data_IF_591209720288
#
_entry.id   IF_591209720288
#
_cell.length_a   1.000
_cell.length_b   1.000
_cell.length_c   1.000
_cell.angle_alpha   90.00
_cell.angle_beta   90.00
_cell.angle_gamma   90.00
#
_symmetry.space_group_name_H-M   'P 1'
#
loop_
_entity.id
_entity.type
_entity.pdbx_description
1 polymer ?
#
# COMPACT_ATOMS: atom_id res chain seq x y z
N UNK A 1 29.92 -4.75 -8.22
CA UNK A 1 29.90 -6.26 -7.57
C UNK A 1 28.16 -6.84 -6.94
N UNK A 2 27.86 -7.89 -7.60
CA UNK A 2 27.00 -8.48 -7.18
C UNK A 2 26.34 -8.23 -5.58
N UNK A 3 25.04 -7.94 -5.50
CA UNK A 3 24.57 -7.48 -4.26
C UNK A 3 24.27 -8.99 -3.18
N UNK A 4 25.00 -8.97 -2.46
CA UNK A 4 25.03 -10.13 -1.44
C UNK A 4 23.79 -10.26 -0.19
N UNK A 5 22.45 -11.27 -0.46
CA UNK A 5 21.39 -10.99 0.31
C UNK A 5 21.58 -11.75 1.50
N UNK A 6 22.33 -12.91 1.54
CA UNK A 6 23.12 -13.65 3.01
C UNK A 6 22.58 -13.02 3.80
N UNK A 7 23.02 -11.84 4.02
CA UNK A 7 22.98 -11.47 5.99
C UNK A 7 21.74 -10.47 5.90
N UNK A 8 20.84 -10.56 5.10
CA UNK A 8 19.65 -10.10 5.35
C UNK A 8 18.43 -11.59 6.03
N UNK A 9 18.97 -12.86 5.65
CA UNK A 9 18.53 -14.10 5.82
C UNK A 9 17.58 -14.20 7.36
N UNK A 10 16.48 -14.04 7.65
CA UNK A 10 15.88 -13.71 9.22
C UNK A 10 14.97 -15.34 9.31
N UNK A 11 15.59 -15.94 9.72
CA UNK A 11 14.93 -17.39 10.32
C UNK A 11 13.81 -17.10 11.74
N UNK A 12 12.77 -17.64 11.93
CA UNK A 12 11.62 -17.87 12.42
C UNK A 12 10.93 -16.38 12.97
N UNK A 13 11.32 -15.53 12.03
CA UNK A 13 10.82 -14.06 12.25
C UNK A 13 9.51 -14.30 11.93
N UNK A 14 8.03 -13.60 13.14
CA UNK A 14 6.88 -13.54 12.67
C UNK A 14 6.76 -12.89 11.27
N UNK A 15 5.84 -13.06 10.65
CA UNK A 15 5.23 -11.96 9.10
C UNK A 15 4.32 -11.68 8.95
N UNK A 16 4.34 -10.35 8.96
CA UNK A 16 2.78 -9.87 8.85
C UNK A 16 2.38 -9.67 7.58
N UNK A 17 0.94 -10.81 6.99
CA UNK A 17 0.55 -10.39 6.02
C UNK A 17 -0.75 -9.50 5.70
N UNK A 18 -0.61 -8.87 4.33
CA UNK A 18 -2.05 -8.04 3.97
C UNK A 18 -2.31 -8.76 2.88
N UNK A 19 -3.51 -9.21 2.47
CA UNK A 19 -4.24 -9.38 1.45
C UNK A 19 -5.03 -8.31 0.46
N UNK A 20 -4.94 -7.67 -0.58
CA UNK A 20 -5.27 -7.09 -1.02
C UNK A 20 -5.97 -7.31 -1.88
N UNK A 21 -7.61 -7.61 -1.54
CA UNK A 21 -8.65 -8.49 -2.03
C UNK A 21 -9.59 -7.34 -2.99
N UNK A 22 -9.73 -8.87 -3.63
CA UNK A 22 -10.78 -8.25 -5.17
C UNK A 22 -12.19 -7.87 -4.60
N UNK A 23 -12.87 -6.47 -5.36
CA UNK A 23 -14.17 -6.48 -5.18
C UNK A 23 -15.06 -7.28 -6.47
N UNK A 24 -15.78 -8.04 -6.09
CA UNK A 24 -16.19 -9.23 -7.17
C UNK A 24 -17.17 -8.33 -7.63
N UNK A 25 -17.55 -7.87 -8.64
CA UNK A 25 -18.62 -8.17 -9.60
C UNK A 25 -19.69 -9.50 -10.07
N UNK A 26 -20.84 -9.14 -10.10
CA UNK A 26 -21.69 -10.01 -10.98
C UNK A 26 -21.94 -9.86 -12.37
N UNK A 27 -22.44 -10.63 -13.24
CA UNK A 27 -22.79 -10.91 -14.81
C UNK A 27 -23.49 -9.56 -14.87
N UNK A 28 -24.10 -9.44 -14.31
CA UNK A 28 -25.17 -7.83 -14.81
C UNK A 28 -24.44 -6.61 -14.39
N UNK A 29 -23.12 -6.81 -14.07
CA UNK A 29 -22.03 -5.28 -13.74
C UNK A 29 -22.34 -4.35 -12.47
N UNK A 30 -22.98 -5.00 -11.09
CA UNK A 30 -22.80 -4.86 -10.17
C UNK A 30 -22.21 -5.70 -9.02
N UNK A 31 -21.78 -4.55 -7.91
CA UNK A 31 -20.75 -5.69 -7.22
C UNK A 31 -21.69 -6.95 -6.01
N UNK A 32 -21.02 -7.71 -6.48
CA UNK A 32 -21.56 -8.70 -5.45
C UNK A 32 -21.02 -8.37 -3.75
N UNK A 33 -21.35 -7.60 -3.05
CA UNK A 33 -21.55 -7.42 -1.86
C UNK A 33 -21.25 -8.38 -0.64
N UNK A 34 -22.65 -9.69 -0.99
CA UNK A 34 -22.72 -10.92 -0.10
C UNK A 34 -21.08 -11.22 0.03
N UNK A 35 -20.19 -12.21 -1.47
CA UNK A 35 -18.97 -12.22 -1.85
C UNK A 35 -18.06 -11.78 -1.03
N UNK A 36 -17.82 -10.17 -1.57
CA UNK A 36 -16.90 -9.56 -1.39
C UNK A 36 -16.84 -9.56 0.65
N UNK A 37 -17.92 -9.41 1.39
CA UNK A 37 -18.07 -9.94 3.04
C UNK A 37 -17.68 -11.10 3.08
N UNK A 38 -18.00 -11.79 2.49
CA UNK A 38 -17.41 -13.50 2.52
C UNK A 38 -15.89 -13.33 2.07
N UNK A 39 -15.32 -12.97 1.27
CA UNK A 39 -14.09 -12.87 1.37
C UNK A 39 -12.92 -12.12 1.70
N UNK A 40 -13.65 -11.22 3.01
CA UNK A 40 -12.88 -10.25 4.28
C UNK A 40 -12.24 -11.32 4.84
N UNK A 41 -13.91 -11.98 5.59
CA UNK A 41 -14.38 -12.78 6.70
C UNK A 41 -13.27 -13.80 6.61
N UNK A 42 -13.14 -14.72 5.83
CA UNK A 42 -12.13 -15.94 4.73
C UNK A 42 -10.79 -15.15 5.18
N UNK A 43 -10.36 -14.08 4.80
CA UNK A 43 -9.00 -13.23 5.24
C UNK A 43 -8.76 -13.23 6.06
N UNK A 44 -9.55 -12.72 7.29
CA UNK A 44 -9.53 -12.36 8.98
C UNK A 44 -9.31 -13.86 9.12
N UNK A 45 -10.16 -14.56 8.61
CA UNK A 45 -9.79 -16.40 9.46
C UNK A 45 -8.49 -16.86 9.31
N UNK A 46 -8.19 -16.61 8.31
CA UNK A 46 -6.66 -17.35 7.75
C UNK A 46 -5.79 -16.30 8.90
N UNK A 47 -5.81 -15.76 9.40
CA UNK A 47 -5.20 -14.40 10.41
C UNK A 47 -4.27 -13.01 9.29
N UNK A 48 -5.38 -13.43 8.49
CA UNK A 48 -4.45 -12.43 7.60
C UNK A 48 -5.08 -10.81 7.87
N UNK A 49 -4.49 -9.86 7.44
CA UNK A 49 -5.08 -8.51 7.32
C UNK A 49 -5.71 -7.89 5.91
N UNK A 50 -6.89 -7.80 5.99
CA UNK A 50 -7.62 -7.42 4.79
C UNK A 50 -7.25 -5.98 4.23
N UNK A 51 -6.41 -5.84 2.57
CA UNK A 51 -6.55 -4.47 2.44
C UNK A 51 -7.89 -4.06 1.46
N UNK A 52 -8.16 -3.23 1.29
CA UNK A 52 -9.69 -2.90 0.75
C UNK A 52 -9.20 -1.60 -0.30
N UNK A 53 -10.12 -1.60 -1.62
CA UNK A 53 -9.75 -0.51 -2.72
C UNK A 53 -8.44 -0.67 -2.52
N UNK A 54 -7.63 -1.56 -3.34
CA UNK A 54 -6.42 -1.72 -3.50
C UNK A 54 -6.28 -1.70 -5.65
N UNK A 55 -5.74 -2.04 -5.90
CA UNK A 55 -4.97 -2.23 -7.25
C UNK A 55 -5.93 -3.48 -7.95
N UNK A 56 -5.59 -4.74 -6.91
CA UNK A 56 -6.78 -5.86 -7.08
C UNK A 56 -8.01 -5.70 -7.16
N UNK A 57 -8.75 -4.83 -6.41
CA UNK A 57 -9.85 -4.69 -6.28
C UNK A 57 -10.31 -3.48 -7.22
N UNK A 58 -9.48 -3.25 -8.07
CA UNK A 58 -9.72 -2.34 -9.02
C UNK A 58 -10.05 -0.67 -8.89
N UNK A 59 -9.54 -0.55 -7.85
CA UNK A 59 -9.84 1.29 -7.05
C UNK A 59 -10.01 2.17 -8.03
N UNK A 60 -8.96 2.20 -8.77
CA UNK A 60 -8.76 3.27 -10.05
C UNK A 60 -9.93 3.18 -10.80
N UNK A 61 -10.96 2.74 -11.01
CA UNK A 61 -12.28 2.82 -11.47
C UNK A 61 -13.30 2.84 -10.70
N UNK A 62 -13.21 2.89 -9.88
CA UNK A 62 -14.12 2.94 -8.39
C UNK A 62 -14.59 4.54 -8.32
N UNK A 63 -16.00 4.68 -8.48
CA UNK A 63 -16.46 5.69 -7.86
C UNK A 63 -16.40 6.07 -6.48
N UNK A 64 -16.18 7.30 -5.37
CA UNK A 64 -15.99 7.24 -3.91
C UNK A 64 -17.08 6.56 -3.47
N UNK A 65 -18.50 6.50 -4.13
CA UNK A 65 -19.70 6.15 -3.19
C UNK A 65 -18.94 4.70 -3.04
N UNK A 66 -18.70 3.87 -4.50
CA UNK A 66 -18.43 2.36 -4.76
C UNK A 66 -17.10 1.84 -3.31
N UNK A 67 -16.49 2.96 -3.54
CA UNK A 67 -15.20 2.65 -2.42
C UNK A 67 -15.93 3.12 -0.79
N UNK A 68 -16.24 3.61 -0.62
CA UNK A 68 -16.85 3.81 0.69
C UNK A 68 -17.84 2.95 0.94
N UNK A 69 -18.88 2.08 0.00
CA UNK A 69 -19.59 1.37 0.18
C UNK A 69 -18.90 -0.12 0.76
N UNK A 70 -17.54 -0.40 0.22
CA UNK A 70 -16.54 -1.46 0.31
C UNK A 70 -16.02 -1.32 1.57
N UNK A 71 -15.74 -0.04 1.97
CA UNK A 71 -14.96 -0.18 2.93
C UNK A 71 -16.05 -0.24 4.47
N UNK A 72 -17.10 0.05 4.28
CA UNK A 72 -18.23 0.05 5.17
C UNK A 72 -18.09 -1.81 5.24
N UNK A 73 -18.86 -2.47 4.07
CA UNK A 73 -18.86 -3.79 4.25
C UNK A 73 -18.06 -4.63 4.59
N UNK A 74 -16.86 -3.79 4.50
CA UNK A 74 -15.36 -4.84 5.35
C UNK A 74 -15.70 -4.18 6.45
N UNK A 75 -15.47 -3.49 6.93
CA UNK A 75 -15.75 -3.07 8.48
C UNK A 75 -16.65 -4.08 9.35
N UNK A 76 -18.22 -4.35 8.40
CA UNK A 76 -18.60 -4.64 9.08
C UNK A 76 -18.58 -6.36 8.92
N UNK A 77 -17.70 -6.72 8.11
CA UNK A 77 -17.04 -8.03 8.17
C UNK A 77 -15.87 -8.34 9.30
N UNK A 78 -15.28 -7.18 9.63
CA UNK A 78 -14.05 -7.27 10.82
C UNK A 78 -14.70 -6.35 12.27
N UNK A 79 -15.38 -6.53 12.76
CA UNK A 79 -15.55 -5.31 13.67
C UNK A 79 -14.84 -5.18 14.85
N UNK A 80 -13.96 -6.11 14.56
CA UNK A 80 -12.43 -6.17 15.73
C UNK A 80 -11.66 -6.55 14.58
N UNK A 81 -10.40 -5.92 14.93
CA UNK A 81 -8.94 -5.83 13.95
C UNK A 81 -8.57 -4.98 12.58
N UNK A 82 -7.46 -5.27 12.20
CA UNK A 82 -6.94 -4.29 11.34
C UNK A 82 -7.39 -4.10 9.99
N UNK A 83 -7.68 -3.09 9.30
CA UNK A 83 -7.98 -3.29 7.72
C UNK A 83 -6.89 -1.55 7.22
N UNK A 84 -6.71 -2.38 6.40
CA UNK A 84 -5.52 -1.66 5.48
C UNK A 84 -6.88 -0.98 3.85
N UNK A 85 -6.67 0.19 3.44
CA UNK A 85 -6.96 0.76 2.45
C UNK A 85 -6.28 1.73 1.49
N UNK A 86 -6.77 1.21 0.51
CA UNK A 86 -6.08 1.99 -0.93
C UNK A 86 -6.72 3.66 -0.49
N UNK A 87 -6.22 4.48 -0.41
CA UNK A 87 -5.96 6.16 -1.03
C UNK A 87 -5.69 6.36 -2.19
N UNK A 88 -6.80 6.52 -3.20
CA UNK A 88 -6.90 6.66 -4.70
C UNK A 88 -6.80 8.33 -4.80
N UNK A 89 -6.52 8.96 -5.55
CA UNK A 89 -6.62 9.67 -6.44
C UNK A 89 -5.92 9.61 -7.88
N UNK A 90 -6.97 9.40 -8.86
CA UNK A 90 -7.27 9.42 -10.24
C UNK A 90 -7.06 11.07 -10.88
N UNK A 91 -6.06 10.85 -11.32
CA UNK A 91 -5.71 11.98 -12.24
C UNK A 91 -4.97 11.86 -13.55
N UNK A 92 -4.35 12.99 -14.38
CA UNK A 92 -3.97 12.34 -15.89
C UNK A 92 -2.53 12.99 -15.78
N UNK A 93 -2.08 13.39 -16.72
CA UNK A 93 0.06 13.14 -16.56
C UNK A 93 -0.05 14.68 -16.93
N UNK A 94 0.86 15.50 -15.91
CA UNK A 94 0.96 16.74 -16.19
C UNK A 94 -0.48 17.61 -15.17
N UNK A 95 -1.10 16.83 -14.31
CA UNK A 95 -2.15 17.48 -13.10
C UNK A 95 -1.07 17.56 -12.07
N UNK A 96 -1.43 18.68 -11.55
CA UNK A 96 -0.76 19.08 -10.46
C UNK A 96 -1.16 18.48 -8.93
N UNK A 97 -0.66 18.47 -7.97
CA UNK A 97 -0.79 17.49 -7.10
C UNK A 97 -1.71 18.02 -6.43
N UNK A 98 -3.17 16.73 -6.08
CA UNK A 98 -4.35 16.91 -5.45
C UNK A 98 -4.25 16.71 -4.04
N UNK A 99 -3.91 17.49 -3.41
CA UNK A 99 -3.96 17.55 -1.92
C UNK A 99 -4.96 17.27 -1.53
N UNK A 100 -5.91 18.03 -1.67
CA UNK A 100 -7.12 17.65 -1.06
C UNK A 100 -8.34 16.38 -1.63
N UNK A 101 -7.80 15.85 -2.76
CA UNK A 101 -7.80 14.68 -3.32
C UNK A 101 -7.61 14.01 -2.19
N UNK A 102 -6.40 13.47 -1.30
CA UNK A 102 -6.03 12.68 -0.81
C UNK A 102 -6.41 12.88 0.75
N UNK A 103 -6.98 14.10 0.69
CA UNK A 103 -7.99 14.49 2.51
C UNK A 103 -9.03 13.77 1.95
N UNK A 104 -10.03 13.79 1.25
CA UNK A 104 -11.00 13.01 0.76
C UNK A 104 -11.27 11.59 0.72
N UNK A 105 -10.04 10.94 0.55
CA UNK A 105 -9.67 9.44 0.58
C UNK A 105 -9.66 8.98 2.52
N UNK A 106 -8.94 9.62 2.72
CA UNK A 106 -8.41 9.62 4.14
C UNK A 106 -9.55 9.97 5.04
N UNK A 107 -10.25 10.84 5.07
CA UNK A 107 -11.78 10.65 5.60
C UNK A 107 -12.36 9.70 5.52
N UNK A 108 -12.57 9.20 4.06
CA UNK A 108 -13.82 8.33 4.33
C UNK A 108 -12.86 6.85 4.72
N UNK A 109 -11.52 6.81 4.44
CA UNK A 109 -10.84 5.23 5.19
C UNK A 109 -10.99 5.47 6.40
N UNK A 110 -10.92 6.85 7.54
CA UNK A 110 -10.89 6.98 8.88
C UNK A 110 -12.62 6.67 9.31
N UNK A 111 -13.06 6.86 8.63
CA UNK A 111 -14.62 6.42 8.92
C UNK A 111 -14.98 4.84 9.42
N UNK A 112 -14.06 4.10 9.06
CA UNK A 112 -13.76 2.33 9.46
C UNK A 112 -12.79 2.32 9.99
N UNK A 113 -11.98 3.20 10.35
CA UNK A 113 -10.44 3.16 11.30
C UNK A 113 -9.51 2.66 10.50
N UNK A 114 -9.52 2.42 9.34
CA UNK A 114 -8.68 1.67 8.74
C UNK A 114 -7.11 2.51 8.35
N UNK A 115 -6.17 1.79 7.85
CA UNK A 115 -4.72 2.18 7.49
C UNK A 115 -4.88 2.64 5.84
N UNK A 116 -4.67 3.81 5.59
CA UNK A 116 -4.70 4.09 4.42
C UNK A 116 -3.34 3.84 3.48
N UNK A 117 -3.12 3.36 2.82
CA UNK A 117 -1.88 3.46 1.48
C UNK A 117 -2.28 4.01 0.68
N UNK A 118 -0.81 5.29 0.54
CA UNK A 118 -1.37 6.14 -0.38
C UNK A 118 -0.69 5.58 -1.71
N UNK A 119 -2.23 5.60 -2.60
CA UNK A 119 -1.68 5.41 -3.93
C UNK A 119 -1.01 6.71 -5.15
N UNK A 120 -0.03 6.07 -6.10
CA UNK A 120 1.08 7.23 -7.12
C UNK A 120 0.02 7.55 -7.62
N UNK A 121 -0.40 9.09 -7.93
CA UNK A 121 -1.16 9.50 -8.49
C UNK A 121 -0.18 10.74 -9.64
N UNK A 122 -0.19 10.87 -10.66
CA UNK A 122 0.38 11.94 -11.57
C UNK A 122 0.95 13.41 -10.90
N UNK A 123 0.43 13.63 -10.27
CA UNK A 123 0.14 15.13 -9.40
C UNK A 123 1.20 14.68 -7.98
N UNK A 124 0.94 13.32 -7.34
CA UNK A 124 1.74 13.18 -6.65
C UNK A 124 3.01 12.92 -6.94
N UNK A 125 3.58 12.02 -7.65
CA UNK A 125 4.65 11.45 -8.13
C UNK A 125 5.36 12.37 -9.31
N UNK A 126 5.20 13.78 -9.66
CA UNK A 126 5.39 14.43 -10.75
C UNK A 126 6.69 14.98 -10.05
N UNK A 127 8.15 15.65 -10.53
CA UNK A 127 9.13 16.17 -10.82
C UNK A 127 9.98 14.93 -9.76
N UNK A 128 11.25 15.82 -9.28
CA UNK A 128 12.31 14.91 -8.24
C UNK A 128 11.83 14.12 -6.79
N UNK A 129 12.70 13.90 -6.57
CA UNK A 129 12.49 12.46 -5.61
C UNK A 129 11.90 13.47 -4.39
N UNK A 130 12.55 14.43 -4.36
CA UNK A 130 12.41 15.43 -2.99
C UNK A 130 10.93 16.16 -3.14
N UNK A 131 10.45 16.22 -4.03
CA UNK A 131 9.17 17.27 -4.43
C UNK A 131 8.33 15.90 -4.09
N UNK A 132 8.02 14.76 -4.48
CA UNK A 132 7.49 13.62 -3.74
C UNK A 132 7.64 13.26 -2.34
N UNK A 133 8.67 13.55 -1.65
CA UNK A 133 9.13 13.19 -0.70
C UNK A 133 8.30 14.35 0.21
N UNK A 134 8.30 15.95 -0.29
CA UNK A 134 7.54 16.43 0.45
C UNK A 134 6.10 16.33 0.53
N UNK A 135 5.76 16.07 -0.72
CA UNK A 135 3.86 15.73 -0.89
C UNK A 135 3.24 14.60 0.27
N UNK A 136 4.64 13.29 0.30
CA UNK A 136 4.21 12.79 1.30
C UNK A 136 4.37 13.34 2.86
N UNK A 137 5.35 14.05 3.06
CA UNK A 137 5.57 14.52 4.32
C UNK A 137 3.97 15.48 4.61
N UNK A 138 3.56 16.09 3.76
CA UNK A 138 1.89 17.18 3.28
C UNK A 138 1.00 16.27 3.83
N UNK A 139 1.02 14.84 3.30
CA UNK A 139 0.13 13.44 3.27
C UNK A 139 -0.11 13.11 4.77
N UNK A 140 1.08 13.19 5.71
CA UNK A 140 1.41 12.49 6.95
C UNK A 140 0.68 13.17 7.80
N UNK A 141 1.19 14.66 7.24
CA UNK A 141 0.43 15.68 8.57
C UNK A 141 -1.07 15.67 9.02
N UNK A 142 -1.69 14.44 7.84
CA UNK A 142 -3.23 14.63 8.07
C UNK A 142 -3.86 13.19 8.49
N UNK A 143 -2.93 12.39 8.67
CA UNK A 143 -3.52 10.86 8.96
C UNK A 143 -2.15 10.53 10.69
N UNK A 144 -2.71 9.49 11.56
CA UNK A 144 -2.27 9.13 12.04
C UNK A 144 -0.96 8.08 12.04
N UNK A 145 -1.20 7.53 10.93
CA UNK A 145 -0.45 6.65 10.23
C UNK A 145 -1.31 6.12 9.19
N UNK A 146 -0.23 5.71 8.31
CA UNK A 146 -0.19 5.32 6.64
C UNK A 146 0.92 4.28 6.31
N UNK A 147 0.53 3.54 4.95
CA UNK A 147 1.83 2.60 4.08
C UNK A 147 2.17 3.70 3.20
N UNK A 148 3.25 4.09 2.61
CA UNK A 148 3.85 4.00 1.42
C UNK A 148 3.71 3.33 0.65
N UNK A 149 3.40 3.74 -0.73
CA UNK A 149 4.04 2.72 -1.83
C UNK A 149 4.54 2.84 -3.10
N UNK A 150 5.83 2.19 -3.25
CA UNK A 150 6.27 2.86 -4.56
C UNK A 150 6.09 1.37 -5.26
N UNK A 151 5.83 2.10 -6.46
CA UNK A 151 4.61 0.68 -7.38
C UNK A 151 5.73 1.57 -8.62
N UNK A 152 5.65 0.21 -9.54
CA UNK A 152 6.58 0.27 -10.63
C UNK A 152 5.67 0.93 -12.07
N UNK A 153 6.09 1.42 -13.28
CA UNK A 153 4.87 2.17 -13.99
C UNK A 153 4.65 0.70 -14.98
N UNK A 154 5.22 -0.35 -15.19
CA UNK A 154 3.94 -1.69 -15.54
C UNK A 154 3.20 -2.12 -15.24
N UNK A 155 2.62 -1.74 -14.04
CA UNK A 155 1.28 -1.58 -12.89
C UNK A 155 0.51 0.10 -13.32
N UNK A 156 0.43 0.72 -13.20
CA UNK A 156 0.16 1.93 -13.40
C UNK A 156 1.61 3.04 -13.85
N UNK A 157 0.59 3.93 -15.30
CA UNK A 157 1.71 5.06 -15.82
C UNK A 157 1.54 6.17 -14.62
N UNK A 158 1.11 6.27 -13.28
CA UNK A 158 1.44 7.71 -12.44
C UNK A 158 2.68 6.99 -11.58
N UNK A 159 3.22 5.54 -11.47
CA UNK A 159 3.57 4.88 -10.88
C UNK A 159 5.31 5.26 -10.37
N UNK A 160 5.71 5.21 -9.32
CA UNK A 160 7.25 5.93 -8.80
C UNK A 160 7.99 4.71 -8.04
N UNK A 161 8.93 4.55 -8.64
CA UNK A 161 10.08 3.53 -7.59
C UNK A 161 11.14 4.81 -6.99
N UNK A 162 11.30 4.97 -5.74
CA UNK A 162 11.77 6.00 -5.54
C UNK A 162 14.01 5.58 -5.55
N UNK A 163 14.53 7.15 -5.28
CA UNK A 163 15.91 6.82 -5.60
C UNK A 163 15.90 6.42 -4.14
N UNK A 164 17.30 5.96 -3.75
CA UNK A 164 17.64 5.55 -2.51
C UNK A 164 17.78 6.39 -1.46
N UNK A 165 18.55 7.81 -1.54
CA UNK A 165 18.44 8.72 -0.85
C UNK A 165 16.47 9.42 -0.32
N UNK A 166 15.76 8.90 -1.33
CA UNK A 166 14.38 9.93 -0.97
C UNK A 166 13.59 8.44 -0.29
N UNK A 167 13.79 7.33 -0.79
CA UNK A 167 13.25 6.02 -0.01
C UNK A 167 13.88 6.35 1.97
N UNK A 168 15.16 6.58 2.15
CA UNK A 168 15.93 6.93 3.34
C UNK A 168 14.62 8.28 3.71
N UNK A 169 14.76 9.38 3.21
CA UNK A 169 13.42 10.30 3.80
C UNK A 169 12.16 9.83 4.00
N UNK A 170 11.82 8.66 3.00
CA UNK A 170 10.35 8.07 3.71
C UNK A 170 10.82 7.65 4.77
N UNK A 171 11.47 6.91 5.09
CA UNK A 171 11.85 6.20 6.50
C UNK A 171 11.84 6.95 7.49
N UNK A 172 12.36 8.37 7.53
CA UNK A 172 12.12 9.28 8.32
C UNK A 172 10.87 9.89 9.24
N UNK A 173 9.76 9.65 8.33
CA UNK A 173 8.50 10.07 8.57
C UNK A 173 8.24 9.22 9.53
N UNK A 174 7.66 10.04 10.34
CA UNK A 174 7.20 9.02 11.86
C UNK A 174 6.14 8.21 11.73
N UNK A 175 5.25 8.76 11.45
CA UNK A 175 4.08 7.92 11.38
C UNK A 175 3.91 7.02 9.41
N UNK A 176 4.88 7.16 8.99
CA UNK A 176 4.56 5.88 7.67
C UNK A 176 4.90 4.79 8.73
N UNK A 177 4.17 3.84 8.45
CA UNK A 177 4.55 2.64 9.25
C UNK A 177 5.34 1.94 8.40
N UNK A 178 5.52 2.29 7.16
CA UNK A 178 5.82 1.30 5.86
C UNK A 178 5.83 1.28 4.52
N UNK A 179 6.23 0.82 3.70
CA UNK A 179 6.36 0.93 2.68
C UNK A 179 5.99 -0.81 1.34
N UNK A 180 4.58 -0.48 0.71
CA UNK A 180 4.74 -1.74 -0.17
C UNK A 180 5.78 -1.49 -1.49
N UNK A 181 6.49 -2.10 -1.38
CA UNK A 181 7.20 -2.48 -2.66
C UNK A 181 7.17 -3.01 -4.29
N UNK A 182 6.48 -2.83 -5.04
CA UNK A 182 6.20 -3.23 -6.14
C UNK A 182 6.96 -3.08 -7.34
N UNK A 183 8.51 -2.94 -6.91
CA UNK A 183 9.31 -3.07 -8.24
C UNK A 183 9.64 -3.86 -9.70
N UNK A 184 8.35 -5.09 -8.85
CA UNK A 184 9.25 -6.31 -9.00
C UNK A 184 10.59 -6.45 -9.68
N UNK A 185 11.50 -6.38 -8.42
CA UNK A 185 13.35 -6.44 -8.88
C UNK A 185 13.46 -6.90 -7.21
N UNK A 186 13.99 -7.79 -6.79
CA UNK A 186 14.41 -8.49 -5.48
C UNK A 186 15.60 -7.84 -5.50
N UNK A 187 16.27 -6.86 -6.13
CA UNK A 187 17.74 -6.17 -5.73
C UNK A 187 17.15 -4.98 -5.26
N UNK A 188 16.36 -4.16 -5.74
CA UNK A 188 15.59 -3.16 -5.38
C UNK A 188 15.59 -3.23 -4.05
N UNK A 189 14.44 -4.05 -3.84
CA UNK A 189 13.94 -4.67 -2.41
C UNK A 189 14.74 -5.09 -1.05
N UNK A 190 15.74 -5.72 -1.37
CA UNK A 190 16.89 -6.23 -0.46
C UNK A 190 17.69 -5.04 -0.69
N UNK A 191 17.76 -3.51 -1.27
CA UNK A 191 18.40 -2.55 -0.97
C UNK A 191 17.43 -1.57 0.09
N UNK A 192 16.21 -1.52 0.00
CA UNK A 192 15.28 -1.09 0.78
C UNK A 192 15.79 -1.85 2.22
N UNK A 193 15.56 -3.23 2.42
CA UNK A 193 15.48 -4.20 3.36
C UNK A 193 17.21 -3.16 4.09
N UNK A 194 18.05 -3.52 3.39
CA UNK A 194 19.69 -3.14 3.99
C UNK A 194 19.39 -1.63 4.86
N UNK A 195 18.52 -0.80 4.49
CA UNK A 195 18.16 1.08 4.47
C UNK A 195 17.15 1.03 5.46
N UNK A 196 16.36 -0.06 5.80
CA UNK A 196 15.32 0.28 6.88
C UNK A 196 16.30 -0.38 7.91
N UNK A 197 16.95 -1.40 7.82
CA UNK A 197 17.93 -1.89 9.00
C UNK A 197 18.71 -1.37 9.53
N UNK A 198 19.51 -0.75 8.92
CA UNK A 198 20.09 0.46 9.64
C UNK A 198 19.46 1.68 9.89
N UNK A 199 18.39 2.44 9.51
CA UNK A 199 17.87 3.79 9.75
C UNK A 199 16.55 3.51 10.64
N UNK A 200 15.76 2.31 10.30
CA UNK A 200 14.44 2.72 10.80
C UNK A 200 13.82 1.06 11.50
N UNK A 201 14.63 0.26 11.96
CA UNK A 201 14.75 -1.18 12.11
C UNK A 201 13.18 -1.64 12.16
N UNK A 202 12.51 -0.76 12.54
CA UNK A 202 10.63 -1.06 13.03
C UNK A 202 9.84 -0.55 12.02
N UNK A 203 10.29 -0.10 10.82
CA UNK A 203 9.53 0.01 9.07
C UNK A 203 9.25 -0.79 9.34
N UNK A 204 8.05 -1.40 8.57
CA UNK A 204 7.82 -2.54 7.24
C UNK A 204 8.03 -2.18 5.64
N UNK A 205 9.03 -3.37 5.41
CA UNK A 205 9.07 -3.20 4.02
C UNK A 205 7.92 -4.19 3.41
N UNK A 206 7.23 -4.27 2.97
CA UNK A 206 6.14 -5.48 2.83
C UNK A 206 6.44 -5.73 1.01
N UNK A 207 6.53 -6.79 0.68
CA UNK A 207 6.83 -6.81 -1.03
C UNK A 207 5.29 -6.66 -1.44
N UNK A 208 5.55 -6.04 -2.53
CA UNK A 208 4.38 -6.12 -3.47
C UNK A 208 4.66 -6.76 -4.79
N UNK A 209 5.33 -7.88 -4.71
CA UNK A 209 5.78 -8.46 -5.71
C UNK A 209 5.39 -10.48 -5.53
N UNK A 210 3.79 -10.67 -5.85
CA UNK A 210 3.89 -11.94 -6.01
C UNK A 210 4.88 -13.08 -6.38
N UNK A 211 5.43 -12.70 -7.27
CA UNK A 211 6.70 -13.44 -8.39
C UNK A 211 8.03 -13.63 -7.09
N UNK A 212 7.77 -13.09 -5.99
CA UNK A 212 9.13 -13.13 -4.80
C UNK A 212 8.51 -12.63 -3.62
N UNK A 213 7.81 -14.23 -3.03
CA UNK A 213 7.50 -13.67 -1.94
C UNK A 213 8.15 -14.31 -0.71
N UNK A 214 9.28 -15.23 -1.56
CA UNK A 214 10.36 -15.38 -0.69
C UNK A 214 11.36 -14.15 0.09
N UNK A 215 11.02 -12.81 -0.83
CA UNK A 215 11.22 -11.95 -0.08
C UNK A 215 11.05 -11.84 1.69
N UNK A 216 9.96 -12.33 2.29
CA UNK A 216 10.13 -12.60 3.49
C UNK A 216 10.86 -13.21 4.29
N UNK A 217 11.61 -14.23 3.60
CA UNK A 217 12.81 -15.16 4.59
C UNK A 217 13.91 -13.56 4.55
N UNK A 218 13.62 -12.66 3.71
CA UNK A 218 15.09 -11.42 3.83
C UNK A 218 14.86 -10.65 4.89
N UNK A 219 13.65 -10.77 5.85
CA UNK A 219 13.12 -9.20 6.52
C UNK A 219 12.10 -8.56 5.89
N UNK A 220 11.28 -8.77 4.96
CA UNK A 220 10.14 -8.44 4.27
C UNK A 220 8.62 -9.28 4.92
N UNK A 221 7.93 -8.08 5.13
CA UNK A 221 6.16 -8.56 5.02
C UNK A 221 5.69 -8.62 3.66
N UNK A 222 4.33 -9.23 3.81
CA UNK A 222 3.59 -8.71 2.67
C UNK A 222 2.75 -8.16 2.39
N UNK A 223 2.46 -7.04 0.87
CA UNK A 223 1.50 -6.79 0.73
C UNK A 223 0.71 -6.88 -0.21
N UNK A 224 0.25 -8.37 -0.85
CA UNK A 224 -0.04 -9.33 -2.69
C UNK A 224 -1.09 -9.51 -2.27
N UNK A 225 -1.53 -9.14 -3.48
CA UNK A 225 -3.09 -9.87 -4.07
C UNK A 225 -3.38 -11.22 -3.84
#
# INVERSE_FOLDING_TARGET
>A
MPFDPAPLVQRGRPIQGISAILLPYGADGQVDWLAFSRHVSRTVAAGITPAINMDTGYVQLLDDVTRGQALQVAREAVPAGELVAGACVVDQPGAAFDQDGYRRQFEMIAQVDAVPVIFPSFGLTAGQDSDVIARYQQLAAMVPRFIGFELATAFVPSGRVLGREAYAELLKIPNCLGAKHSSLSRRLEWERLTLRNQLRPDFRVYTGNDLAIDMVRYGSDWLLG
#
